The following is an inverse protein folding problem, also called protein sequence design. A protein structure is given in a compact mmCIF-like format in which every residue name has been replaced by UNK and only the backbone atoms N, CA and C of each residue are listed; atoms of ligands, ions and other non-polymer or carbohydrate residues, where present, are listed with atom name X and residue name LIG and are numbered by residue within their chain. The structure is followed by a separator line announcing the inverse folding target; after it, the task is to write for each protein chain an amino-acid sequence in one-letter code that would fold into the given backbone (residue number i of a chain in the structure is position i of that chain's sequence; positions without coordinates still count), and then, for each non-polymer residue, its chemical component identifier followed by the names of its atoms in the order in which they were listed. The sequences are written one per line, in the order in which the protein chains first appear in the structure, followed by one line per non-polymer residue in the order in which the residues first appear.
data_IF_379867910512
#
_entry.id   IF_379867910512
#
_cell.length_a   1.000
_cell.length_b   1.000
_cell.length_c   1.000
_cell.angle_alpha   90.00
_cell.angle_beta   90.00
_cell.angle_gamma   90.00
#
_symmetry.space_group_name_H-M   'P 1'
#
loop_
_entity.id
_entity.type
_entity.pdbx_description
1 polymer ?
#
# COMPACT_ATOMS: atom_id res chain seq x y z
N UNK A 1 16.29 19.31 47.68
CA UNK A 1 16.92 19.34 45.97
C UNK A 1 15.89 18.26 45.12
N UNK A 2 15.68 18.78 44.13
CA UNK A 2 14.89 18.01 43.42
C UNK A 2 15.49 17.01 42.91
N UNK A 3 15.30 15.76 42.65
CA UNK A 3 15.53 14.60 42.25
C UNK A 3 15.86 14.59 40.55
N UNK A 4 16.73 13.60 40.11
CA UNK A 4 16.99 13.28 38.59
C UNK A 4 15.93 13.18 37.72
N UNK A 5 14.91 12.34 38.02
CA UNK A 5 13.57 12.10 37.74
C UNK A 5 12.60 13.25 37.57
N UNK A 6 12.76 14.08 38.42
CA UNK A 6 11.43 15.29 38.75
C UNK A 6 12.32 16.54 37.60
N UNK A 7 13.45 16.58 37.77
CA UNK A 7 14.03 17.39 37.13
C UNK A 7 14.11 17.27 35.40
N UNK A 8 14.06 16.16 35.28
CA UNK A 8 13.72 15.31 33.40
C UNK A 8 12.22 15.33 33.26
N UNK A 9 11.49 15.43 34.06
CA UNK A 9 10.00 15.37 33.72
C UNK A 9 9.53 16.72 33.22
N UNK A 10 10.32 17.96 33.86
CA UNK A 10 9.79 18.80 34.21
C UNK A 10 9.98 19.57 32.55
N UNK A 11 11.65 19.32 32.50
CA UNK A 11 12.64 19.53 31.32
C UNK A 11 11.32 18.83 29.61
N UNK A 12 11.34 17.60 29.99
CA UNK A 12 10.41 17.28 28.90
C UNK A 12 8.99 18.15 29.08
N UNK A 13 8.23 18.36 29.33
CA UNK A 13 7.08 18.76 29.69
C UNK A 13 7.66 20.46 29.02
N UNK A 14 8.22 21.01 29.62
CA UNK A 14 8.73 22.24 28.79
C UNK A 14 9.11 22.45 27.60
N UNK A 15 9.77 21.38 26.76
CA UNK A 15 10.42 21.04 25.26
C UNK A 15 8.98 20.38 24.98
N UNK A 16 8.13 20.35 25.31
CA UNK A 16 6.77 19.74 24.47
C UNK A 16 5.91 21.03 24.61
N UNK A 17 5.98 22.13 25.74
CA UNK A 17 4.83 23.36 25.66
C UNK A 17 5.62 23.95 24.49
N UNK A 18 6.48 23.75 24.23
CA UNK A 18 7.08 25.33 23.35
C UNK A 18 7.60 24.79 22.00
N UNK A 19 6.69 23.50 21.45
CA UNK A 19 6.89 22.56 20.06
C UNK A 19 6.98 23.49 19.50
N UNK A 20 6.02 24.46 18.71
CA UNK A 20 6.13 25.03 17.61
C UNK A 20 6.59 26.27 17.37
N UNK A 21 7.35 26.96 18.30
CA UNK A 21 8.17 28.55 17.80
C UNK A 21 9.32 28.83 18.26
N UNK A 22 10.23 28.10 19.41
CA UNK A 22 11.48 28.53 19.49
C UNK A 22 12.64 27.73 18.58
N UNK A 23 13.37 28.81 17.90
CA UNK A 23 14.60 28.63 16.99
C UNK A 23 15.64 28.38 18.51
N UNK A 24 15.63 28.19 19.46
CA UNK A 24 16.65 28.17 20.35
C UNK A 24 17.40 26.46 20.16
N UNK A 25 18.46 26.57 20.84
CA UNK A 25 19.10 24.85 20.51
C UNK A 25 19.38 24.55 22.23
N UNK A 26 19.58 23.37 22.26
CA UNK A 26 19.22 22.65 23.12
C UNK A 26 19.97 22.91 24.64
N UNK A 27 21.52 23.58 24.34
CA UNK A 27 22.04 24.45 25.43
C UNK A 27 21.32 25.40 25.57
N UNK A 28 20.32 26.51 25.02
CA UNK A 28 19.99 27.31 24.83
C UNK A 28 18.52 27.51 26.12
N UNK A 29 17.58 26.14 25.90
CA UNK A 29 16.97 25.47 26.51
C UNK A 29 17.14 25.08 27.91
N UNK A 30 18.28 24.60 27.83
CA UNK A 30 18.57 24.31 29.64
C UNK A 30 19.37 25.27 30.20
N UNK A 31 19.72 25.96 29.36
CA UNK A 31 20.23 27.41 30.13
C UNK A 31 18.76 28.26 30.58
N UNK A 32 18.21 27.98 29.76
CA UNK A 32 16.53 28.59 30.27
C UNK A 32 16.01 28.18 31.57
N UNK A 33 15.63 26.52 31.50
CA UNK A 33 15.63 25.91 32.63
C UNK A 33 16.04 25.97 33.69
N UNK A 34 17.65 26.04 33.84
CA UNK A 34 18.19 26.19 34.91
C UNK A 34 17.83 28.22 35.18
N UNK A 35 18.22 28.79 34.57
CA UNK A 35 18.06 29.75 35.33
C UNK A 35 16.53 30.02 35.93
N UNK A 36 15.21 29.40 35.65
CA UNK A 36 14.34 29.44 36.42
C UNK A 36 14.28 28.60 37.60
N UNK A 37 14.96 27.72 37.38
CA UNK A 37 15.55 26.17 38.05
C UNK A 37 16.11 27.35 39.70
N UNK A 38 17.26 27.37 38.91
CA UNK A 38 18.31 28.37 39.78
C UNK A 38 17.23 29.70 40.41
N UNK A 39 16.38 30.04 39.82
CA UNK A 39 15.32 31.59 41.02
C UNK A 39 14.16 30.44 41.84
N UNK A 40 13.67 29.58 41.60
CA UNK A 40 13.04 28.55 42.50
C UNK A 40 14.15 27.38 43.86
N UNK A 41 15.50 28.06 43.74
CA UNK A 41 16.39 27.45 44.76
C UNK A 41 16.98 26.16 44.24
N UNK A 42 16.46 25.73 43.69
CA UNK A 42 17.52 24.59 42.98
C UNK A 42 19.06 24.46 42.46
N UNK A 43 19.66 24.08 42.48
CA UNK A 43 21.45 23.81 41.78
C UNK A 43 21.53 23.28 41.33
N UNK A 44 21.99 23.47 39.82
CA UNK A 44 22.19 22.63 39.06
C UNK A 44 23.59 22.45 38.92
N UNK A 45 24.32 21.07 38.84
CA UNK A 45 25.38 21.37 39.31
C UNK A 45 25.94 20.86 37.75
N UNK A 46 27.54 21.24 37.34
CA UNK A 46 27.88 21.42 35.56
C UNK A 46 27.39 19.67 34.76
N UNK A 47 27.84 18.74 35.76
CA UNK A 47 27.55 17.59 35.35
C UNK A 47 25.90 17.37 35.07
N UNK A 48 25.08 17.28 35.77
CA UNK A 48 23.67 17.55 35.07
C UNK A 48 23.04 18.85 34.26
N UNK A 49 24.15 19.69 34.18
CA UNK A 49 23.52 20.42 33.02
C UNK A 49 24.05 20.00 32.33
N UNK A 50 24.96 19.21 31.84
CA UNK A 50 25.34 18.57 30.66
C UNK A 50 24.21 17.06 30.32
N UNK A 51 24.43 16.56 31.19
CA UNK A 51 23.37 15.47 31.28
C UNK A 51 22.06 15.77 30.65
N UNK A 52 21.52 16.75 31.46
CA UNK A 52 20.15 17.32 30.51
C UNK A 52 20.19 18.19 28.88
N UNK A 53 21.35 18.47 28.34
CA UNK A 53 21.85 19.24 27.33
C UNK A 53 21.79 18.10 26.23
N UNK A 54 22.83 16.95 26.48
CA UNK A 54 22.90 15.58 26.03
C UNK A 54 21.55 14.98 25.67
N UNK A 55 20.76 14.82 27.06
CA UNK A 55 19.02 14.26 26.73
C UNK A 55 18.22 15.43 26.07
N UNK A 56 18.63 17.00 26.43
CA UNK A 56 17.88 17.86 25.94
C UNK A 56 18.19 17.78 24.04
N UNK A 57 19.24 17.48 23.80
CA UNK A 57 20.08 17.54 22.38
C UNK A 57 19.26 16.19 21.58
N UNK A 58 19.44 14.91 22.38
CA UNK A 58 18.67 13.16 21.93
C UNK A 58 17.40 13.44 22.16
N UNK A 59 16.50 14.06 22.74
CA UNK A 59 15.01 14.53 22.60
C UNK A 59 14.92 15.18 21.45
N UNK A 60 15.90 16.86 21.61
CA UNK A 60 15.41 17.60 20.54
C UNK A 60 15.63 16.86 18.51
N UNK A 61 16.70 16.07 18.95
CA UNK A 61 16.98 15.19 17.37
C UNK A 61 16.00 14.20 17.43
N UNK A 62 14.99 13.72 18.48
CA UNK A 62 14.33 12.41 18.20
C UNK A 62 12.99 13.44 18.25
N UNK A 63 12.47 14.18 18.58
CA UNK A 63 11.46 14.84 18.63
C UNK A 63 11.08 15.90 17.36
N UNK A 64 12.42 16.33 17.18
CA UNK A 64 12.36 17.80 15.94
C UNK A 64 12.49 16.76 14.28
N UNK A 65 13.55 15.25 14.65
CA UNK A 65 13.06 14.31 13.60
C UNK A 65 11.67 13.32 13.36
N UNK A 66 11.09 13.82 14.71
CA UNK A 66 9.91 13.02 14.85
C UNK A 66 9.05 13.64 14.25
N UNK A 67 9.03 15.14 14.88
CA UNK A 67 7.38 16.26 14.39
C UNK A 67 8.21 16.71 12.62
N UNK A 68 9.33 16.86 12.60
CA UNK A 68 9.81 17.33 11.42
C UNK A 68 9.31 16.03 10.08
N UNK A 69 9.75 14.80 10.70
CA UNK A 69 8.96 13.93 9.72
C UNK A 69 7.70 13.94 9.74
N UNK A 70 7.20 13.50 10.58
CA UNK A 70 5.35 13.50 10.97
C UNK A 70 4.79 15.11 10.29
N UNK A 71 5.23 15.96 10.29
CA UNK A 71 4.61 17.26 9.86
C UNK A 71 5.50 17.41 8.13
N UNK A 72 6.47 17.16 8.04
CA UNK A 72 6.70 16.75 6.24
C UNK A 72 6.03 15.74 5.67
N UNK A 73 5.45 14.66 6.64
CA UNK A 73 4.74 13.51 6.07
C UNK A 73 3.32 14.00 5.79
N UNK A 74 2.94 15.14 6.42
CA UNK A 74 1.63 15.54 5.89
C UNK A 74 1.43 16.43 4.72
N UNK A 75 2.34 17.19 4.27
CA UNK A 75 2.27 17.43 2.95
C UNK A 75 2.73 17.78 1.99
N UNK A 76 3.62 16.38 1.72
CA UNK A 76 3.89 15.96 0.42
C UNK A 76 4.90 14.99 0.36
N UNK A 77 3.74 14.15 -0.48
CA UNK A 77 4.57 12.32 -0.66
C UNK A 77 5.39 12.43 -1.65
N UNK A 78 6.76 12.29 -1.35
CA UNK A 78 6.87 10.55 -1.90
C UNK A 78 8.03 10.48 -0.86
N UNK A 79 7.97 9.81 0.17
CA UNK A 79 8.89 9.22 1.09
C UNK A 79 9.51 7.96 0.29
N UNK A 80 10.83 8.71 0.28
CA UNK A 80 12.20 7.74 0.04
C UNK A 80 12.78 7.36 1.85
N UNK A 81 12.92 6.09 2.09
CA UNK A 81 12.93 5.65 3.24
C UNK A 81 14.67 6.45 3.92
N UNK A 82 14.66 7.50 4.44
CA UNK A 82 15.82 7.61 5.13
C UNK A 82 16.77 7.31 6.01
N UNK A 83 16.20 6.47 6.43
CA UNK A 83 16.75 5.56 7.82
C UNK A 83 17.13 4.11 6.82
N UNK A 84 18.57 3.59 7.14
CA UNK A 84 19.27 2.70 6.53
C UNK A 84 18.77 1.41 7.54
N UNK A 85 17.49 1.66 8.91
CA UNK A 85 17.21 0.93 9.69
C UNK A 85 16.06 -0.07 8.92
N UNK A 86 15.35 0.88 8.57
CA UNK A 86 13.50 0.82 7.98
C UNK A 86 13.87 0.30 6.65
N UNK A 87 15.11 0.51 5.58
CA UNK A 87 15.38 -0.13 4.36
C UNK A 87 15.44 -1.51 4.85
N UNK A 88 16.40 -2.09 5.66
CA UNK A 88 17.03 -3.14 5.96
C UNK A 88 15.62 -4.02 6.50
N UNK A 89 14.87 -3.23 7.83
CA UNK A 89 13.30 -3.95 7.63
C UNK A 89 12.92 -4.43 6.72
N UNK A 90 12.04 -3.28 5.67
CA UNK A 90 11.83 -3.55 4.81
C UNK A 90 12.32 -5.11 3.87
N UNK A 91 13.72 -5.04 3.32
CA UNK A 91 13.73 -6.43 3.13
C UNK A 91 13.81 -7.67 3.72
N UNK A 92 14.66 -7.38 4.55
CA UNK A 92 13.92 -8.96 5.36
C UNK A 92 12.08 -8.94 5.80
N UNK A 93 11.18 -8.26 5.84
CA UNK A 93 9.60 -8.54 5.53
C UNK A 93 9.65 -8.77 4.53
N UNK A 94 10.33 -8.51 3.31
CA UNK A 94 9.57 -8.95 1.77
C UNK A 94 10.09 -10.51 1.66
N UNK A 95 10.48 -11.37 2.03
CA UNK A 95 10.85 -12.93 3.01
C UNK A 95 9.71 -13.62 3.11
N UNK A 96 8.69 -12.48 3.54
CA UNK A 96 8.09 -13.06 4.64
C UNK A 96 6.31 -13.19 3.81
N UNK A 97 5.76 -14.75 4.49
CA UNK A 97 4.35 -14.95 3.72
C UNK A 97 3.39 -13.95 3.83
N UNK A 98 2.25 -13.93 3.22
CA UNK A 98 1.71 -13.18 3.01
C UNK A 98 -0.09 -13.49 3.98
N UNK A 99 -1.33 -12.25 4.32
CA UNK A 99 -2.33 -12.92 4.55
C UNK A 99 -3.07 -14.09 3.36
N UNK A 100 -2.73 -13.40 2.58
CA UNK A 100 -3.23 -14.59 1.16
C UNK A 100 -2.17 -15.88 1.25
N UNK A 101 -1.48 -16.21 2.22
CA UNK A 101 -1.02 -17.41 2.21
C UNK A 101 0.39 -17.64 1.21
N UNK A 102 0.16 -16.33 0.22
CA UNK A 102 0.95 -16.04 -0.50
C UNK A 102 2.85 -15.37 -1.01
N UNK A 103 3.46 -15.99 -0.88
CA UNK A 103 4.94 -15.16 -0.76
C UNK A 103 5.27 -14.64 -1.83
N UNK A 104 6.31 -13.83 -1.87
CA UNK A 104 7.08 -13.16 -3.59
C UNK A 104 7.46 -14.29 -4.32
N UNK A 105 7.79 -15.09 -4.11
CA UNK A 105 8.22 -16.10 -5.34
C UNK A 105 7.11 -16.98 -5.46
N UNK A 106 5.84 -16.64 -4.81
CA UNK A 106 4.76 -17.31 -5.17
C UNK A 106 4.10 -16.67 -6.07
N UNK A 107 4.18 -15.69 -6.23
CA UNK A 107 3.25 -14.57 -7.09
C UNK A 107 4.70 -14.77 -8.71
N UNK A 108 5.65 -14.69 -8.45
CA UNK A 108 6.81 -14.92 -9.22
C UNK A 108 6.87 -15.92 -9.80
N UNK A 109 6.57 -17.22 -9.16
CA UNK A 109 6.81 -18.69 -10.17
C UNK A 109 6.62 -18.86 -11.17
N UNK A 110 5.80 -18.57 -12.03
CA UNK A 110 5.35 -18.27 -13.65
C UNK A 110 6.07 -17.44 -14.30
N UNK A 111 7.18 -16.89 -13.95
CA UNK A 111 8.58 -17.05 -14.32
C UNK A 111 10.19 -17.93 -14.38
N UNK A 112 10.45 -17.77 -15.47
CA UNK A 112 11.89 -18.81 -15.66
C UNK A 112 12.80 -18.46 -14.29
N UNK A 113 13.37 -19.36 -13.86
CA UNK A 113 14.67 -19.22 -13.06
C UNK A 113 14.85 -17.74 -12.99
N UNK A 114 15.58 -17.16 -13.72
CA UNK A 114 16.60 -16.36 -13.88
C UNK A 114 16.08 -14.52 -14.45
N UNK A 115 14.77 -14.63 -14.21
CA UNK A 115 13.40 -13.57 -15.02
C UNK A 115 13.11 -13.46 -13.11
N UNK A 116 12.70 -14.85 -12.35
CA UNK A 116 12.66 -14.91 -11.07
C UNK A 116 13.37 -13.95 -10.19
N UNK A 117 14.69 -14.72 -10.30
CA UNK A 117 15.87 -14.03 -9.52
C UNK A 117 15.85 -12.79 -9.81
N UNK A 118 15.92 -12.17 -10.70
CA UNK A 118 16.29 -10.88 -11.52
C UNK A 118 15.23 -9.94 -10.74
N UNK A 119 13.95 -10.33 -11.00
CA UNK A 119 12.72 -9.50 -10.40
C UNK A 119 12.84 -9.02 -9.13
N UNK A 120 12.94 -10.30 -8.43
CA UNK A 120 12.97 -10.46 -6.38
C UNK A 120 14.12 -9.31 -6.41
N UNK A 121 15.46 -9.74 -7.12
CA UNK A 121 17.19 -8.44 -6.79
C UNK A 121 16.39 -7.11 -6.92
N UNK A 122 15.46 -6.64 -8.48
CA UNK A 122 15.03 -5.63 -8.41
C UNK A 122 14.11 -5.06 -7.68
N UNK A 123 12.99 -5.74 -7.21
CA UNK A 123 12.24 -5.10 -5.83
C UNK A 123 12.96 -5.01 -4.76
N UNK A 124 13.79 -5.72 -4.16
CA UNK A 124 14.61 -5.33 -2.75
C UNK A 124 15.53 -4.50 -2.77
N UNK A 125 16.30 -4.04 -4.33
CA UNK A 125 16.89 -2.91 -4.47
C UNK A 125 15.81 -1.51 -4.19
N UNK A 126 15.17 -1.54 -5.19
CA UNK A 126 13.48 -0.93 -4.93
C UNK A 126 13.14 -0.18 -3.71
N UNK A 127 12.85 -1.34 -2.77
CA UNK A 127 12.29 -1.48 -1.62
C UNK A 127 13.80 -0.22 -0.63
N UNK A 128 14.96 -0.84 -0.55
CA UNK A 128 15.68 -0.19 0.59
C UNK A 128 16.00 0.72 -0.03
N UNK A 129 15.76 1.50 -1.61
CA UNK A 129 16.32 3.02 -2.03
C UNK A 129 14.92 3.91 -2.33
N UNK A 130 14.03 2.90 -1.61
CA UNK A 130 12.97 3.83 -1.90
C UNK A 130 12.59 4.19 -2.73
N UNK A 131 12.04 3.40 -4.51
CA UNK A 131 12.32 3.85 -5.22
C UNK A 131 10.59 4.04 -5.79
N UNK A 132 10.10 4.49 -6.48
CA UNK A 132 8.82 5.03 -6.91
C UNK A 132 8.53 3.80 -7.86
N UNK A 133 6.83 3.08 -7.74
CA UNK A 133 6.88 1.49 -8.43
C UNK A 133 6.75 1.37 -9.84
N UNK A 134 6.26 2.69 -10.20
CA UNK A 134 6.60 3.26 -11.66
C UNK A 134 8.01 3.13 -12.32
N UNK A 135 9.11 3.70 -11.71
CA UNK A 135 10.09 3.48 -12.09
C UNK A 135 10.73 1.89 -11.93
N UNK A 136 10.31 1.35 -10.79
CA UNK A 136 10.32 -0.11 -10.47
C UNK A 136 9.73 -1.01 -11.87
N UNK A 137 8.86 -0.78 -11.82
CA UNK A 137 8.70 -1.03 -13.40
C UNK A 137 9.01 -1.25 -14.34
N UNK A 138 9.83 -0.12 -14.76
CA UNK A 138 10.41 -0.08 -15.37
C UNK A 138 12.13 -0.58 -15.92
N UNK A 139 12.24 -1.21 -14.53
CA UNK A 139 13.62 -1.86 -14.52
C UNK A 139 13.48 -3.39 -13.87
N UNK A 140 11.99 -3.39 -13.69
CA UNK A 140 11.88 -4.86 -14.21
C UNK A 140 11.36 -5.07 -15.48
N UNK A 141 11.06 -4.59 -16.06
CA UNK A 141 10.83 -4.92 -17.57
C UNK A 141 12.51 -4.86 -18.90
N UNK A 142 13.22 -4.17 -17.79
CA UNK A 142 14.26 -3.97 -18.64
C UNK A 142 15.11 -5.76 -18.54
N UNK A 143 14.63 -5.77 -16.95
CA UNK A 143 15.64 -7.32 -16.38
C UNK A 143 14.87 -8.14 -17.27
N UNK A 144 13.40 -8.26 -17.49
CA UNK A 144 12.98 -9.74 -18.82
C UNK A 144 13.54 -9.52 -19.75
N UNK A 145 13.95 -8.50 -20.46
CA UNK A 145 14.18 -8.07 -21.98
C UNK A 145 16.18 -8.71 -22.06
N UNK A 146 16.89 -8.34 -20.97
CA UNK A 146 17.89 -8.59 -20.64
C UNK A 146 17.98 -10.55 -20.28
N UNK A 147 17.62 -10.87 -19.59
CA UNK A 147 17.28 -12.58 -19.78
C UNK A 147 16.94 -13.07 -20.69
N UNK A 148 15.67 -12.19 -21.95
CA UNK A 148 15.59 -12.27 -23.05
C UNK A 148 16.44 -12.48 -24.23
N UNK A 149 17.74 -12.33 -24.37
CA UNK A 149 19.00 -11.96 -24.72
C UNK A 149 19.06 -11.22 -25.20
N UNK A 150 18.33 -9.59 -24.62
CA UNK A 150 18.56 -8.43 -24.86
C UNK A 150 16.69 -8.38 -25.73
N UNK A 151 15.96 -8.91 -26.03
CA UNK A 151 14.99 -8.76 -26.92
C UNK A 151 13.99 -7.70 -26.14
N UNK A 152 14.34 -6.24 -26.99
CA UNK A 152 13.09 -5.15 -26.23
C UNK A 152 11.42 -5.36 -26.55
N UNK A 153 11.03 -5.39 -25.72
CA UNK A 153 9.00 -5.53 -25.58
C UNK A 153 9.24 -7.37 -25.45
N UNK A 154 10.53 -7.78 -24.60
CA UNK A 154 10.20 -9.50 -24.64
C UNK A 154 9.02 -9.07 -23.80
N UNK A 155 8.20 -10.28 -24.16
CA UNK A 155 6.87 -10.92 -23.16
C UNK A 155 7.22 -12.42 -23.07
N UNK A 156 6.56 -12.60 -22.16
CA UNK A 156 6.33 -14.16 -21.18
C UNK A 156 5.17 -14.53 -21.66
N UNK A 157 4.93 -15.47 -21.88
CA UNK A 157 3.98 -16.46 -22.68
C UNK A 157 2.39 -16.39 -21.36
N UNK A 158 2.66 -15.95 -20.16
CA UNK A 158 1.20 -16.14 -19.61
C UNK A 158 0.37 -15.12 -19.79
N UNK A 159 0.56 -13.99 -20.76
CA UNK A 159 0.10 -12.61 -20.84
C UNK A 159 -0.94 -13.21 -22.13
N UNK A 160 -0.34 -13.88 -22.93
CA UNK A 160 -1.49 -14.44 -23.91
C UNK A 160 -2.78 -14.99 -23.76
N UNK A 161 -3.83 -14.68 -23.97
CA UNK A 161 -5.00 -14.63 -23.75
C UNK A 161 -5.45 -15.33 -25.22
N UNK A 162 -6.32 -15.95 -25.06
CA UNK A 162 -6.91 -17.07 -26.21
C UNK A 162 -7.93 -16.50 -27.27
N UNK A 163 -8.48 -15.71 -26.75
CA UNK A 163 -9.40 -14.70 -27.29
C UNK A 163 -8.92 -13.67 -28.38
N UNK A 164 -7.68 -13.04 -28.13
CA UNK A 164 -6.62 -12.38 -28.55
C UNK A 164 -6.28 -13.09 -30.30
N UNK A 165 -5.43 -14.05 -29.50
CA UNK A 165 -4.85 -15.26 -30.10
C UNK A 165 -6.05 -15.74 -31.45
N UNK A 166 -7.27 -16.47 -31.28
CA UNK A 166 -8.10 -16.49 -32.16
C UNK A 166 -8.82 -15.43 -32.91
N UNK A 167 -8.76 -13.90 -32.05
CA UNK A 167 -9.54 -13.01 -33.13
C UNK A 167 -8.13 -12.53 -34.39
N UNK A 168 -6.90 -12.78 -33.81
CA UNK A 168 -5.85 -12.33 -34.50
C UNK A 168 -5.47 -13.59 -35.70
N UNK A 169 -5.54 -14.96 -35.49
CA UNK A 169 -5.33 -15.85 -36.40
C UNK A 169 -6.59 -15.61 -37.76
N UNK A 170 -7.67 -15.15 -36.69
CA UNK A 170 -8.91 -15.05 -38.07
C UNK A 170 -8.92 -13.48 -38.59
N UNK A 171 -8.35 -12.62 -37.92
CA UNK A 171 -7.86 -11.12 -39.02
C UNK A 171 -6.69 -12.16 -40.36
N UNK A 172 -6.04 -12.03 -39.48
CA UNK A 172 -4.89 -12.57 -40.80
C UNK A 172 -5.24 -13.26 -41.85
N UNK A 173 -5.74 -14.80 -41.53
CA UNK A 173 -6.26 -15.65 -42.38
C UNK A 173 -7.06 -14.96 -43.20
N UNK A 174 -8.23 -13.83 -42.91
CA UNK A 174 -8.92 -13.08 -43.76
C UNK A 174 -8.38 -11.89 -44.96
N UNK A 175 -7.06 -11.65 -44.55
CA UNK A 175 -6.17 -10.52 -44.77
C UNK A 175 -5.61 -11.98 -46.13
N UNK A 176 -5.11 -12.94 -45.82
CA UNK A 176 -4.19 -13.79 -46.64
C UNK A 176 -5.59 -14.26 -48.06
N UNK A 177 -6.14 -14.63 -47.09
CA UNK A 177 -7.36 -15.47 -48.43
C UNK A 177 -9.03 -14.71 -47.71
N UNK A 178 -10.16 -13.93 -48.46
CA UNK A 178 -10.97 -13.60 -48.68
C UNK A 178 -11.81 -15.10 -48.81
N UNK A 179 -11.79 -16.08 -48.45
CA UNK A 179 -12.99 -17.42 -48.40
C UNK A 179 -13.58 -17.83 -46.75
N UNK A 180 -12.14 -16.94 -46.29
CA UNK A 180 -11.97 -16.85 -44.16
C UNK A 180 -13.02 -16.31 -43.49
N UNK A 181 -13.88 -15.42 -44.39
CA UNK A 181 -14.43 -14.16 -43.74
C UNK A 181 -15.29 -14.69 -43.04
N UNK A 182 -16.03 -15.98 -42.92
CA UNK A 182 -17.17 -16.77 -42.20
C UNK A 182 -16.81 -16.74 -40.74
N UNK A 183 -14.98 -17.31 -40.41
CA UNK A 183 -14.43 -17.35 -39.60
C UNK A 183 -13.75 -16.15 -38.55
N UNK A 184 -13.76 -15.08 -39.39
CA UNK A 184 -13.68 -13.72 -38.90
C UNK A 184 -15.38 -13.33 -38.10
N UNK A 185 -15.87 -13.32 -38.82
CA UNK A 185 -17.15 -12.87 -38.34
C UNK A 185 -17.54 -13.34 -37.31
N UNK A 186 -17.37 -14.72 -37.02
CA UNK A 186 -17.41 -15.48 -35.67
C UNK A 186 -16.78 -14.99 -34.97
N UNK A 187 -15.14 -14.91 -34.91
CA UNK A 187 -14.41 -14.54 -33.95
C UNK A 187 -14.62 -12.66 -33.38
N UNK A 188 -15.35 -11.88 -34.55
CA UNK A 188 -15.89 -10.52 -34.15
C UNK A 188 -16.84 -11.00 -33.39
N UNK A 189 -17.98 -11.57 -33.28
CA UNK A 189 -19.47 -11.82 -32.64
C UNK A 189 -18.70 -12.30 -31.25
N UNK A 190 -17.67 -13.45 -30.86
CA UNK A 190 -17.85 -13.93 -29.85
C UNK A 190 -16.58 -12.91 -28.79
N UNK A 191 -15.77 -11.96 -29.66
CA UNK A 191 -15.10 -11.04 -28.76
C UNK A 191 -15.77 -9.80 -28.63
N UNK A 192 -17.04 -9.39 -29.39
CA UNK A 192 -17.76 -8.22 -28.80
C UNK A 192 -18.87 -8.76 -27.83
N UNK A 193 -19.22 -9.76 -27.57
CA UNK A 193 -19.86 -10.20 -26.23
C UNK A 193 -19.15 -10.65 -25.60
N UNK A 194 -17.93 -10.98 -25.35
CA UNK A 194 -17.04 -10.95 -24.43
C UNK A 194 -16.69 -9.66 -23.73
N UNK A 195 -16.60 -8.41 -24.93
CA UNK A 195 -16.26 -7.50 -24.15
C UNK A 195 -17.01 -6.76 -23.60
N UNK A 196 -18.63 -6.43 -24.14
CA UNK A 196 -19.82 -6.49 -23.51
C UNK A 196 -20.25 -6.55 -21.96
N UNK A 197 -19.85 -8.02 -22.60
CA UNK A 197 -20.01 -8.57 -20.54
C UNK A 197 -18.67 -7.80 -19.83
N UNK A 198 -17.90 -7.06 -20.11
CA UNK A 198 -16.92 -6.80 -19.10
C UNK A 198 -17.95 -5.39 -18.44
N UNK A 199 -17.30 -5.26 -17.28
CA UNK A 199 -17.84 -4.27 -16.76
C UNK A 199 -16.45 -2.94 -17.12
N UNK A 200 -17.47 -1.69 -17.16
CA UNK A 200 -16.73 -0.71 -17.90
C UNK A 200 -15.52 0.17 -16.67
N UNK A 201 -14.44 -0.93 -17.49
CA UNK A 201 -13.33 -0.83 -16.51
C UNK A 201 -12.25 -0.35 -17.46
N UNK A 202 -10.81 0.07 -16.65
CA UNK A 202 -9.54 -0.46 -17.51
C UNK A 202 -9.36 -1.58 -18.46
N UNK A 203 -10.38 -2.59 -17.95
CA UNK A 203 -9.90 -3.79 -18.54
C UNK A 203 -10.76 -3.75 -19.79
N UNK A 204 -12.07 -2.87 -19.73
CA UNK A 204 -12.69 -3.57 -20.72
C UNK A 204 -12.18 -2.39 -22.16
N UNK A 205 -11.80 -1.58 -21.80
CA UNK A 205 -11.10 -0.34 -22.26
C UNK A 205 -10.00 -0.64 -22.97
N UNK A 206 -8.96 -1.87 -22.32
CA UNK A 206 -7.69 -2.30 -23.00
C UNK A 206 -8.67 -3.14 -24.25
N UNK A 207 -9.15 -3.76 -23.68
CA UNK A 207 -10.13 -4.74 -24.93
C UNK A 207 -10.81 -4.06 -25.89
N UNK A 208 -11.49 -3.01 -25.69
CA UNK A 208 -11.96 -2.69 -27.22
C UNK A 208 -11.12 -2.21 -27.87
N UNK A 209 -9.86 -1.41 -27.66
CA UNK A 209 -8.81 -0.76 -28.29
C UNK A 209 -8.20 -2.05 -28.93
N UNK A 210 -7.69 -2.87 -28.42
CA UNK A 210 -6.35 -4.56 -29.63
C UNK A 210 -7.82 -4.65 -30.00
N UNK A 211 -9.06 -4.80 -29.82
CA UNK A 211 -10.15 -4.93 -30.92
C UNK A 211 -9.92 -4.46 -32.20
N UNK A 212 -10.79 -2.52 -31.82
CA UNK A 212 -10.12 -1.83 -32.28
C UNK A 212 -9.15 -2.09 -33.57
N UNK A 213 -8.20 -2.07 -32.99
CA UNK A 213 -6.58 -2.14 -33.87
C UNK A 213 -6.71 -3.29 -34.67
N UNK A 214 -7.12 -4.43 -34.41
CA UNK A 214 -7.60 -5.81 -35.18
C UNK A 214 -7.77 -5.39 -36.55
N UNK A 215 -9.15 -4.89 -35.84
CA UNK A 215 -10.56 -4.65 -36.78
C UNK A 215 -9.68 -3.83 -37.94
N UNK A 216 -9.25 -2.71 -37.27
CA UNK A 216 -8.61 -1.68 -38.58
C UNK A 216 -7.72 -2.23 -39.67
N UNK A 217 -6.63 -3.25 -39.06
CA UNK A 217 -5.48 -3.68 -39.53
C UNK A 217 -6.22 -4.98 -40.52
N UNK A 218 -7.13 -5.35 -40.34
CA UNK A 218 -7.81 -6.25 -41.34
C UNK A 218 -8.55 -5.23 -42.44
N UNK A 219 -9.21 -4.07 -42.14
CA UNK A 219 -10.03 -3.51 -43.12
C UNK A 219 -8.85 -2.73 -43.90
N UNK A 220 -7.57 -2.67 -43.88
CA UNK A 220 -6.51 -1.76 -44.29
C UNK A 220 -5.81 -2.88 -45.20
N UNK A 221 -5.89 -4.17 -44.86
CA UNK A 221 -5.53 -5.75 -45.23
C UNK A 221 -3.49 -5.49 -45.07
N UNK A 222 -3.46 -4.87 -43.73
CA UNK A 222 -2.13 -4.95 -43.51
C UNK A 222 -1.90 -6.37 -41.68
N UNK A 223 -0.83 -6.94 -42.43
CA UNK A 223 -1.26 -8.08 -41.37
C UNK A 223 0.25 -7.57 -40.18
N UNK A 224 1.26 -6.34 -40.77
CA UNK A 224 1.92 -5.78 -39.55
C UNK A 224 1.28 -4.94 -38.40
N UNK A 225 0.07 -4.13 -38.78
CA UNK A 225 -0.63 -3.69 -38.08
C UNK A 225 -1.26 -4.57 -37.16
N UNK A 226 -1.78 -5.44 -37.37
CA UNK A 226 -2.37 -6.78 -36.49
C UNK A 226 -1.61 -7.04 -35.58
N UNK A 227 -0.27 -7.58 -35.84
CA UNK A 227 0.96 -8.07 -35.22
C UNK A 227 1.39 -7.04 -34.34
N UNK A 228 1.13 -5.83 -34.92
CA UNK A 228 1.74 -4.64 -33.48
C UNK A 228 0.77 -4.17 -32.43
N UNK A 229 -0.75 -4.77 -32.75
CA UNK A 229 -1.70 -4.59 -32.10
C UNK A 229 -1.82 -5.60 -30.96
N UNK A 230 -1.35 -6.77 -31.42
CA UNK A 230 -1.10 -7.75 -30.84
C UNK A 230 0.25 -7.95 -29.38
N UNK A 231 1.46 -7.39 -30.13
CA UNK A 231 2.49 -6.99 -29.57
C UNK A 231 2.11 -5.72 -28.32
N UNK A 232 1.56 -4.80 -28.71
CA UNK A 232 1.72 -3.98 -27.67
C UNK A 232 0.19 -4.07 -26.38
N UNK A 233 -0.62 -4.85 -27.24
CA UNK A 233 -1.43 -5.31 -25.69
C UNK A 233 -0.92 -6.34 -24.91
N UNK A 234 -0.05 -7.36 -25.35
CA UNK A 234 0.62 -8.42 -24.49
C UNK A 234 1.68 -7.36 -23.85
N UNK A 235 2.46 -6.47 -24.06
CA UNK A 235 3.44 -5.71 -23.50
C UNK A 235 2.46 -4.83 -22.27
N UNK A 236 1.22 -3.97 -22.48
CA UNK A 236 0.57 -3.58 -21.74
C UNK A 236 0.16 -4.29 -20.88
N UNK A 237 -0.47 -5.73 -20.74
CA UNK A 237 -0.91 -6.39 -20.00
C UNK A 237 0.37 -6.95 -19.03
N UNK A 238 1.62 -7.44 -19.93
CA UNK A 238 2.71 -7.68 -19.00
C UNK A 238 2.65 -6.84 -18.04
N UNK A 239 3.34 -4.63 -18.41
CA UNK A 239 3.84 -4.29 -17.52
C UNK A 239 2.65 -3.62 -16.40
N UNK A 240 1.23 -3.99 -16.79
CA UNK A 240 0.20 -4.11 -15.98
C UNK A 240 0.64 -4.92 -14.65
N UNK A 241 0.71 -6.16 -15.26
CA UNK A 241 0.69 -7.26 -14.14
C UNK A 241 2.43 -7.13 -12.99
N UNK A 242 3.43 -6.48 -13.68
CA UNK A 242 4.91 -6.05 -13.08
C UNK A 242 4.24 -5.05 -12.31
N UNK A 243 3.14 -4.15 -12.39
CA UNK A 243 3.32 -2.63 -11.42
C UNK A 243 2.15 -3.44 -10.39
N UNK A 244 1.44 -4.31 -10.77
CA UNK A 244 0.76 -4.91 -9.53
C UNK A 244 1.48 -5.98 -8.54
N UNK A 245 2.34 -6.23 -9.55
CA UNK A 245 3.09 -7.11 -8.27
C UNK A 245 4.47 -5.87 -7.68
N UNK A 246 4.97 -4.85 -8.27
CA UNK A 246 5.99 -3.76 -7.49
C UNK A 246 5.21 -3.25 -6.47
N UNK A 247 4.46 -3.16 -6.82
CA UNK A 247 3.16 -1.65 -5.93
C UNK A 247 2.83 -2.71 -4.83
N UNK A 248 2.30 -3.99 -4.90
CA UNK A 248 1.86 -5.20 -3.40
C UNK A 248 2.96 -5.25 -2.88
N UNK A 249 4.09 -5.76 -3.51
CA UNK A 249 5.20 -6.32 -2.55
C UNK A 249 5.74 -4.98 -1.63
N UNK A 250 6.10 -3.93 -2.37
CA UNK A 250 7.12 -2.90 -2.05
C UNK A 250 6.09 -2.06 -0.97
N UNK A 251 4.64 -2.09 -0.95
CA UNK A 251 3.71 -1.88 -0.13
C UNK A 251 3.76 -2.22 1.49
N UNK A 252 3.40 -3.52 0.85
CA UNK A 252 3.32 -4.51 2.14
C UNK A 252 4.79 -4.44 2.99
N UNK A 253 6.26 -4.72 2.41
CA UNK A 253 7.30 -4.28 3.04
C UNK A 253 7.48 -3.19 3.95
N UNK A 254 7.01 -1.77 3.01
CA UNK A 254 6.94 -0.38 3.75
C UNK A 254 6.13 -0.51 5.07
N UNK A 255 5.07 -0.96 5.05
CA UNK A 255 4.09 -1.61 6.12
C UNK A 255 4.73 -2.22 7.50
N UNK A 256 5.27 -3.42 6.85
CA UNK A 256 6.01 -4.53 8.58
C UNK A 256 6.95 -3.27 8.73
N UNK A 257 8.10 -2.62 7.97
CA UNK A 257 9.52 -2.01 8.34
C UNK A 257 8.55 -1.02 9.10
N UNK A 258 7.69 -0.31 9.04
CA UNK A 258 7.12 0.84 9.57
C UNK A 258 6.85 0.30 11.19
N UNK A 259 5.97 -1.01 11.31
CA UNK A 259 5.94 -1.66 12.61
C UNK A 259 7.24 -1.94 13.14
N UNK A 260 7.87 -3.04 12.61
CA UNK A 260 9.45 -3.12 12.83
C UNK A 260 9.87 -2.26 13.57
N UNK A 261 9.93 -1.07 13.03
CA UNK A 261 11.30 -0.47 13.02
C UNK A 261 10.99 0.89 14.57
N UNK A 262 9.36 0.87 14.40
CA UNK A 262 9.24 1.78 16.15
C UNK A 262 8.25 0.79 16.77
N UNK A 263 8.17 -0.60 16.85
CA UNK A 263 7.16 -0.85 18.05
C UNK A 263 8.07 -1.23 18.95
N UNK A 264 8.83 -1.22 19.26
CA UNK A 264 9.85 -1.38 20.65
C UNK A 264 10.07 0.28 20.94
N UNK A 265 9.66 1.25 20.26
CA UNK A 265 9.99 2.04 20.97
C UNK A 265 9.35 2.94 21.78
N UNK A 266 9.26 2.98 22.85
CA UNK A 266 8.37 3.82 23.94
C UNK A 266 7.66 5.27 23.96
N UNK A 267 8.14 5.45 22.88
CA UNK A 267 7.52 7.72 22.63
C UNK A 267 5.91 7.04 22.10
N UNK A 268 5.75 5.68 21.01
CA UNK A 268 5.16 5.51 19.94
C UNK A 268 3.82 4.67 20.61
N UNK A 269 2.85 5.28 20.65
CA UNK A 269 1.50 4.78 21.70
C UNK A 269 0.66 3.80 20.18
N UNK A 270 0.72 3.82 19.05
CA UNK A 270 -0.03 3.42 18.27
C UNK A 270 0.51 3.48 16.38
N UNK A 271 -0.38 3.64 16.01
CA UNK A 271 0.07 3.72 14.34
C UNK A 271 -1.65 4.46 13.55
N UNK A 272 -1.63 5.07 12.95
CA UNK A 272 -2.57 5.64 12.53
C UNK A 272 -2.74 4.99 11.21
N UNK A 273 -3.76 4.52 10.94
CA UNK A 273 -3.94 4.01 9.39
C UNK A 273 -4.63 5.18 8.67
N UNK A 274 -3.60 5.82 7.56
CA UNK A 274 -4.37 6.82 6.70
C UNK A 274 -4.57 6.19 5.33
N UNK A 275 -5.28 7.01 4.77
CA UNK A 275 -5.64 6.42 3.50
C UNK A 275 -4.66 7.52 2.52
N UNK A 276 -4.45 6.80 1.25
CA UNK A 276 -3.87 7.23 0.20
C UNK A 276 -4.17 8.59 -0.35
N UNK A 277 -3.87 9.59 -0.96
CA UNK A 277 -4.79 10.22 -1.95
C UNK A 277 -5.40 9.36 -2.77
N UNK A 278 -4.72 8.32 -3.31
CA UNK A 278 -5.05 7.74 -4.85
C UNK A 278 -6.06 6.53 -4.43
N UNK A 279 -6.76 6.29 -2.92
CA UNK A 279 -7.75 5.88 -2.11
C UNK A 279 -8.89 6.44 -2.60
N UNK A 280 -9.70 5.75 -4.08
CA UNK A 280 -10.86 6.08 -4.35
C UNK A 280 -12.12 5.33 -4.43
N UNK A 281 -11.36 3.85 -4.16
CA UNK A 281 -12.64 3.02 -4.14
C UNK A 281 -13.19 2.86 -2.56
N UNK A 282 -14.53 3.19 -2.09
CA UNK A 282 -14.50 2.84 -0.34
C UNK A 282 -14.31 1.23 -0.44
N UNK A 283 -13.31 1.12 0.27
CA UNK A 283 -12.89 -0.45 1.02
C UNK A 283 -12.92 -0.38 2.48
N UNK A 284 -11.85 -1.86 2.95
CA UNK A 284 -11.66 -2.23 4.13
C UNK A 284 -10.70 -1.09 4.96
N UNK A 285 -10.08 -0.32 4.29
CA UNK A 285 -8.87 0.84 4.63
C UNK A 285 -9.87 2.00 4.75
N UNK A 286 -11.18 2.63 4.39
CA UNK A 286 -11.60 3.44 4.93
C UNK A 286 -12.35 2.89 6.11
N UNK A 287 -12.57 1.88 6.36
CA UNK A 287 -13.03 1.31 8.02
C UNK A 287 -12.07 1.13 9.00
N UNK A 288 -10.54 0.71 8.58
CA UNK A 288 -9.50 0.92 9.20
C UNK A 288 -8.80 2.35 9.79
N UNK A 289 -8.94 3.44 8.99
CA UNK A 289 -8.99 4.61 8.86
C UNK A 289 -9.89 5.29 9.58
N UNK A 290 -11.03 4.82 9.94
CA UNK A 290 -12.74 5.14 10.75
C UNK A 290 -12.37 5.29 11.88
N UNK A 291 -11.67 3.57 12.45
CA UNK A 291 -12.27 2.76 13.54
C UNK A 291 -11.37 3.22 14.62
N UNK A 292 -12.40 3.81 15.92
CA UNK A 292 -11.75 4.20 17.10
C UNK A 292 -11.27 2.60 17.89
N UNK A 293 -10.00 2.96 18.34
CA UNK A 293 -9.33 2.00 19.28
C UNK A 293 -8.93 2.23 20.47
N UNK A 294 -9.39 3.39 20.91
CA UNK A 294 -9.20 4.10 22.65
C UNK A 294 -7.58 5.09 22.32
N UNK A 295 -7.61 5.09 21.14
CA UNK A 295 -6.55 6.40 20.80
C UNK A 295 -6.50 7.13 19.34
N UNK A 296 -7.84 7.06 19.38
CA UNK A 296 -8.92 8.34 18.09
C UNK A 296 -9.15 7.01 16.92
N UNK A 297 -9.73 8.21 15.94
CA UNK A 297 -10.12 7.63 14.69
C UNK A 297 -9.00 7.32 14.14
N UNK A 298 -8.88 5.73 13.31
CA UNK A 298 -8.01 4.97 12.77
C UNK A 298 -6.84 4.94 13.51
N UNK A 299 -6.35 5.60 14.40
CA UNK A 299 -5.53 5.02 15.33
C UNK A 299 -5.38 3.48 16.06
N UNK A 300 -4.89 2.83 15.67
CA UNK A 300 -4.30 1.48 16.49
C UNK A 300 -3.15 1.44 17.65
N UNK A 301 -3.63 0.52 18.13
CA UNK A 301 -2.73 0.40 19.40
C UNK A 301 -1.79 -0.83 18.96
N UNK A 302 -0.14 -0.95 19.85
CA UNK A 302 0.91 -1.50 18.92
C UNK A 302 0.62 -3.02 19.14
N UNK A 303 -0.58 -3.21 19.80
CA UNK A 303 -1.22 -5.13 19.86
C UNK A 303 -2.21 -5.45 18.78
N UNK A 304 -2.86 -4.32 18.36
CA UNK A 304 -4.22 -4.24 17.60
C UNK A 304 -3.91 -3.85 16.00
N UNK A 305 -3.15 -3.65 15.72
CA UNK A 305 -2.15 -2.39 14.41
C UNK A 305 -2.21 -3.77 13.54
N UNK A 306 -2.98 -3.75 12.09
CA UNK A 306 -2.81 -4.66 10.84
C UNK A 306 -1.64 -5.23 10.85
N UNK A 307 -0.50 -6.07 11.08
CA UNK A 307 0.60 -6.36 10.62
C UNK A 307 1.09 -6.16 8.97
N UNK A 308 -0.48 -6.36 8.32
CA UNK A 308 -0.35 -6.68 6.81
C UNK A 308 -0.86 -5.45 6.20
N UNK A 309 -0.96 -5.22 4.90
CA UNK A 309 -1.79 -4.31 4.18
C UNK A 309 -3.22 -5.14 3.59
N UNK A 310 -3.73 -3.93 4.23
CA UNK A 310 -5.68 -4.58 4.21
C UNK A 310 -5.97 -5.60 2.54
N UNK A 311 -5.33 -4.97 1.53
CA UNK A 311 -5.98 -5.94 0.30
C UNK A 311 -4.28 -5.87 -0.43
N UNK A 312 -4.63 -6.21 -2.05
CA UNK A 312 -3.55 -6.02 -2.64
C UNK A 312 -3.83 -4.74 -3.58
N UNK A 313 -2.73 -4.34 -4.11
CA UNK A 313 -2.75 -2.73 -4.21
C UNK A 313 -3.10 -2.02 -3.52
N UNK A 314 -2.83 -2.15 -1.84
CA UNK A 314 -2.67 -1.19 -1.02
C UNK A 314 -2.00 -0.18 -1.17
N UNK A 315 -2.21 1.49 -1.17
CA UNK A 315 -0.65 2.43 -1.01
C UNK A 315 -1.22 2.96 -0.13
N UNK A 316 -2.15 2.69 0.88
CA UNK A 316 -2.46 3.13 2.77
C UNK A 316 -1.54 3.48 3.44
N UNK A 317 -1.10 3.67 3.87
CA UNK A 317 0.15 4.27 4.76
C UNK A 317 -0.31 3.85 6.69
N UNK A 318 0.83 3.61 7.25
CA UNK A 318 0.53 3.76 8.79
C UNK A 318 1.42 4.87 9.39
N UNK A 319 0.85 5.77 9.97
CA UNK A 319 1.86 6.64 10.39
C UNK A 319 2.21 6.68 12.34
N UNK A 320 3.55 6.12 12.41
CA UNK A 320 3.36 6.29 13.98
C UNK A 320 3.09 7.25 14.51
N UNK A 321 2.79 6.96 15.77
CA UNK A 321 1.91 8.31 16.48
C UNK A 321 2.65 8.66 17.95
N UNK A 322 2.66 9.50 18.58
CA UNK A 322 3.47 9.55 19.79
C UNK A 322 2.33 10.28 20.98
N UNK A 323 0.96 10.67 20.14
CA UNK A 323 -0.39 11.28 20.55
C UNK A 323 -1.37 10.93 20.00
N UNK A 324 -2.56 10.76 20.76
CA UNK A 324 -3.67 10.14 20.54
C UNK A 324 -4.17 11.53 19.56
N UNK A 325 -5.39 10.72 18.67
CA UNK A 325 -6.00 11.81 18.07
C UNK A 325 -7.53 12.06 18.36
N UNK A 326 -7.91 13.71 18.91
CA UNK A 326 -9.23 14.00 19.75
C UNK A 326 -10.83 13.15 19.21
N UNK A 327 -10.91 13.24 18.07
CA UNK A 327 -11.43 12.92 16.91
C UNK A 327 -11.87 11.43 17.39
N UNK A 328 -13.01 11.28 17.82
CA UNK A 328 -13.67 10.29 17.92
C UNK A 328 -13.75 9.27 16.58
N UNK A 329 -13.57 8.12 16.19
CA UNK A 329 -13.61 6.99 15.59
C UNK A 329 -15.64 6.41 15.77
N UNK A 330 -15.12 5.34 14.71
CA UNK A 330 -16.57 4.12 14.48
C UNK A 330 -15.73 3.41 15.38
N UNK A 331 -17.19 2.97 16.51
CA UNK A 331 -17.02 2.04 17.58
C UNK A 331 -16.67 0.88 16.97
N UNK A 332 -17.41 -0.19 15.89
CA UNK A 332 -17.43 -1.43 15.45
C UNK A 332 -17.19 -1.05 13.57
N UNK A 333 -17.56 -2.25 13.26
CA UNK A 333 -17.76 -2.39 12.03
C UNK A 333 -19.46 -2.02 11.24
N UNK A 334 -20.27 -2.28 12.31
CA UNK A 334 -21.52 -2.03 12.02
C UNK A 334 -21.82 -0.59 12.10
N UNK A 335 -21.06 0.39 12.90
CA UNK A 335 -21.83 1.35 13.17
C UNK A 335 -20.98 2.46 11.82
N UNK A 336 -19.94 2.02 11.10
CA UNK A 336 -19.19 1.90 10.07
C UNK A 336 -19.77 1.93 8.98
N UNK A 337 -20.67 0.65 8.59
CA UNK A 337 -21.34 0.33 7.55
C UNK A 337 -22.67 1.12 8.30
N UNK A 338 -23.16 1.48 8.89
CA UNK A 338 -24.67 2.11 9.20
C UNK A 338 -24.12 3.77 8.86
N UNK A 339 -22.95 4.13 8.70
CA UNK A 339 -23.01 5.74 8.23
C UNK A 339 -22.77 5.70 6.48
N UNK A 340 -22.93 4.12 6.28
CA UNK A 340 -22.72 4.77 4.20
C UNK A 340 -24.26 4.05 3.90
N UNK A 341 -23.76 4.99 2.79
CA UNK A 341 -24.88 4.69 1.76
C UNK A 341 -25.15 3.31 1.10
N UNK A 342 -26.45 3.04 0.77
CA UNK A 342 -26.85 2.17 0.43
C UNK A 342 -26.70 0.95 -0.43
N UNK A 343 -25.89 1.93 -1.50
CA UNK A 343 -25.30 1.40 -2.78
C UNK A 343 -23.85 1.58 -2.19
N UNK A 344 -22.99 1.77 -1.78
CA UNK A 344 -21.67 1.86 -1.57
C UNK A 344 -21.80 0.59 0.17
N UNK A 345 -22.71 0.62 0.95
CA UNK A 345 -22.66 -0.81 1.64
C UNK A 345 -23.00 -2.23 0.87
N UNK A 346 -23.50 -2.09 0.17
CA UNK A 346 -23.84 -3.71 -0.74
C UNK A 346 -22.30 -3.88 -1.60
N UNK A 347 -21.69 -2.76 -2.16
CA UNK A 347 -20.06 -2.75 -2.59
C UNK A 347 -18.83 -3.37 -1.92
N UNK A 348 -19.45 -2.92 -0.40
CA UNK A 348 -18.26 -3.70 0.96
C UNK A 348 -19.00 -4.73 1.10
N UNK A 349 -20.19 -5.35 1.05
CA UNK A 349 -20.79 -6.73 1.60
C UNK A 349 -20.15 -7.56 0.71
N UNK A 350 -20.00 -9.02 0.95
CA UNK A 350 -20.09 -9.96 0.10
C UNK A 350 -21.41 -10.58 -0.10
N UNK A 351 -22.07 -11.17 -1.04
CA UNK A 351 -23.45 -11.01 -1.48
C UNK A 351 -23.73 -12.43 -0.23
N UNK A 352 -23.42 -13.19 0.40
CA UNK A 352 -23.93 -14.26 1.56
C UNK A 352 -23.95 -13.10 2.32
N UNK A 353 -23.47 -12.37 3.17
CA UNK A 353 -23.53 -11.31 4.44
C UNK A 353 -24.72 -10.58 4.07
N UNK A 354 -24.65 -9.90 2.95
CA UNK A 354 -25.53 -9.42 2.45
C UNK A 354 -27.28 -9.61 2.69
N UNK A 355 -27.25 -10.97 2.41
CA UNK A 355 -28.72 -11.79 2.56
C UNK A 355 -28.04 -12.65 3.80
N UNK A 356 -27.21 -12.98 4.85
CA UNK A 356 -27.73 -12.52 6.36
C UNK A 356 -27.83 -11.52 6.55
N UNK A 357 -27.73 -10.59 6.53
CA UNK A 357 -28.11 -8.99 7.04
C UNK A 357 -29.76 -9.27 6.94
N UNK A 358 -30.06 -9.23 5.68
CA UNK A 358 -31.64 -9.26 5.04
C UNK A 358 -32.61 -9.73 5.81
N UNK A 359 -31.77 -11.50 6.02
CA UNK A 359 -32.84 -12.66 7.32
C UNK A 359 -32.78 -12.16 8.98
N UNK A 360 -31.78 -10.96 9.16
CA UNK A 360 -32.27 -10.28 10.33
C UNK A 360 -31.10 -10.55 11.56
N UNK A 361 -29.91 -11.38 10.41
CA UNK A 361 -28.70 -11.47 11.11
C UNK A 361 -28.03 -10.32 11.46
N UNK A 362 -27.56 -10.20 12.73
CA UNK A 362 -26.55 -8.82 13.02
C UNK A 362 -25.88 -9.36 13.08
N UNK A 363 -24.85 -7.41 12.40
CA UNK A 363 -23.34 -7.18 11.51
C UNK A 363 -22.54 -7.95 12.58
N UNK A 364 -22.69 -7.13 13.84
CA UNK A 364 -21.99 -7.50 15.04
C UNK A 364 -21.14 -9.67 15.09
N UNK A 365 -22.28 -10.15 14.52
CA UNK A 365 -21.87 -11.80 14.72
C UNK A 365 -21.65 -12.16 12.93
N UNK A 366 -21.66 -11.19 12.06
CA UNK A 366 -20.38 -11.16 10.90
C UNK A 366 -19.35 -10.65 10.87
N UNK A 367 -18.69 -10.17 12.03
CA UNK A 367 -17.69 -9.44 12.13
C UNK A 367 -16.50 -10.12 12.92
N UNK A 368 -15.25 -10.28 12.23
CA UNK A 368 -14.04 -11.50 13.35
C UNK A 368 -14.17 -10.72 14.12
N UNK A 369 -13.38 -11.53 15.53
CA UNK A 369 -12.90 -11.31 16.82
C UNK A 369 -12.62 -10.35 16.77
N UNK A 370 -11.41 -9.80 15.83
CA UNK A 370 -10.66 -8.79 16.05
C UNK A 370 -11.02 -7.50 15.71
N UNK A 371 -12.08 -7.84 15.17
CA UNK A 371 -12.90 -6.10 14.76
C UNK A 371 -11.86 -5.98 13.41
N UNK A 372 -11.61 -6.68 12.59
CA UNK A 372 -10.57 -6.31 11.43
C UNK A 372 -11.23 -6.49 10.54
N UNK A 373 -12.69 -7.01 10.54
CA UNK A 373 -13.22 -7.18 8.91
C UNK A 373 -14.29 -7.91 9.22
N UNK A 374 -15.53 -8.74 8.29
CA UNK A 374 -16.21 -9.68 8.37
C UNK A 374 -15.26 -11.48 8.28
N UNK A 375 -16.17 -12.32 8.85
CA UNK A 375 -15.71 -13.66 9.10
C UNK A 375 -15.86 -13.92 7.62
N UNK A 376 -15.15 -15.69 7.14
CA UNK A 376 -16.03 -15.88 5.64
C UNK A 376 -16.99 -16.73 6.10
N UNK A 377 -17.95 -17.10 4.42
CA UNK A 377 -18.92 -17.99 4.64
C UNK A 377 -18.40 -19.06 5.63
N UNK A 378 -17.40 -19.90 5.59
CA UNK A 378 -16.73 -21.39 5.86
C UNK A 378 -17.48 -20.96 7.42
N UNK A 379 -16.69 -19.97 7.68
CA UNK A 379 -16.67 -19.73 9.23
C UNK A 379 -18.48 -18.50 9.53
N UNK A 380 -18.87 -18.45 8.85
CA UNK A 380 -20.47 -18.40 9.00
C UNK A 380 -21.20 -18.99 9.04
N UNK A 381 -21.15 -20.18 8.39
CA UNK A 381 -22.11 -21.60 7.92
C UNK A 381 -21.39 -21.98 9.10
N UNK A 382 -20.46 -22.30 9.94
CA UNK A 382 -19.97 -23.41 10.78
C UNK A 382 -20.48 -22.55 12.53
N UNK A 383 -20.63 -21.52 12.35
CA UNK A 383 -21.31 -20.77 13.82
C UNK A 383 -22.80 -20.57 14.04
N UNK A 384 -23.86 -21.40 12.58
CA UNK A 384 -25.14 -21.37 12.88
C UNK A 384 -25.15 -22.86 12.91
#
# INVERSE_FOLDING_TARGET
MATYPELYRQLAREILANEARSALSARELVDQLARRLNAKGYALTPEISRELTDYADSLKSSVRDGIEKAAKIAIDLPVTLQSATIANLAEQAFNQRWPDGIMLSDRLFNFGEDIRSGLTDVLQQAVKAGQSTDKTVLVMQRTIERASAGQRFAIVQRYQEDWVKDLYEAGVDLIRDPQTRKNWDRAIADVSERIDGLKVTGSRRAAERVFSQIKLAVEQGREELADSAVKYWLYDKQLYSLKRIARTEMSVAMHQAVIAGTENDDTIIGYQWRLSSTHVVTDICDYYASIDMGLGKGVFTKDTVPRFKAHPQCTCLLIPRVTPIRTSGNRNYAQFLGGLTGRKRRELIPQWAAQAIDRGAPVDKLVRSDGLGLITRDEFDNNI
#
